data_IF_445402809717
#
_entry.id   IF_445402809717
#
_cell.length_a   1.000
_cell.length_b   1.000
_cell.length_c   1.000
_cell.angle_alpha   90.00
_cell.angle_beta   90.00
_cell.angle_gamma   90.00
#
_symmetry.space_group_name_H-M   'P 1'
#
loop_
_entity.id
_entity.type
_entity.pdbx_description
1 polymer ?
2 water ?
#
# COMPACT_ATOMS: atom_id res chain seq x y z
N UNK A 1 -4.08 2.62 6.93
CA UNK A 1 -3.02 1.75 6.38
C UNK A 1 -2.52 2.36 5.07
N UNK A 2 -1.34 1.94 4.60
CA UNK A 2 -0.68 2.50 3.43
C UNK A 2 -0.45 4.01 3.60
N UNK A 3 0.39 4.35 4.57
CA UNK A 3 0.63 5.70 5.02
C UNK A 3 2.10 6.02 5.11
N UNK A 4 2.49 7.17 4.54
CA UNK A 4 3.88 7.74 4.64
C UNK A 4 3.79 9.11 5.29
N UNK A 5 4.17 6.34 1.36
CA UNK A 5 4.36 5.13 0.48
C UNK A 5 5.06 5.57 -0.84
N UNK A 6 6.25 5.04 -1.10
CA UNK A 6 7.02 5.41 -2.27
C UNK A 6 6.44 4.87 -3.58
N UNK A 7 6.51 3.55 -3.79
CA UNK A 7 6.11 2.83 -5.00
C UNK A 7 5.39 1.52 -4.66
N UNK A 8 4.18 1.39 -5.23
CA UNK A 8 3.39 0.16 -5.14
C UNK A 8 3.08 -0.48 -6.51
N UNK A 9 3.64 -1.66 -6.79
CA UNK A 9 3.33 -2.47 -7.98
C UNK A 9 2.54 -3.75 -7.66
N UNK A 10 2.30 -4.02 -6.38
CA UNK A 10 1.62 -5.21 -5.89
C UNK A 10 0.24 -4.88 -5.36
N UNK A 11 -0.14 -5.60 -4.29
CA UNK A 11 -1.42 -5.45 -3.62
C UNK A 11 -1.23 -5.02 -2.17
N UNK A 12 -1.95 -3.99 -1.73
CA UNK A 12 -2.03 -3.60 -0.32
C UNK A 12 -3.51 -3.53 0.01
N UNK A 13 -4.02 -4.47 0.82
CA UNK A 13 -5.45 -4.70 0.98
C UNK A 13 -5.83 -4.77 2.44
N UNK A 14 -6.77 -3.91 2.88
CA UNK A 14 -7.28 -3.94 4.25
C UNK A 14 -8.75 -4.33 4.26
N UNK A 15 -9.08 -5.45 4.89
CA UNK A 15 -10.46 -5.85 5.04
C UNK A 15 -10.94 -5.84 6.52
#
# INVERSE_FOLDING_TARGET
FAEDVGSNKGAIIGL
#
